data_IF_781579394833
#
_entry.id   IF_781579394833
#
_cell.length_a   1.000
_cell.length_b   1.000
_cell.length_c   1.000
_cell.angle_alpha   90.00
_cell.angle_beta   90.00
_cell.angle_gamma   90.00
#
_symmetry.space_group_name_H-M   'P 1'
#
loop_
_entity.id
_entity.type
_entity.pdbx_description
1 polymer ?
#
# COMPACT_ATOMS: atom_id res chain seq x y z
N UNK A 1 3.37 1.39 -15.89
CA UNK A 1 2.49 2.59 -14.85
C UNK A 1 4.05 2.91 -14.75
N UNK A 2 4.56 4.44 -14.88
CA UNK A 2 5.88 4.88 -14.57
C UNK A 2 6.16 6.46 -14.17
N UNK A 3 6.69 6.54 -13.37
CA UNK A 3 7.30 7.87 -12.99
C UNK A 3 7.00 8.78 -13.36
N UNK A 4 6.14 9.70 -13.19
CA UNK A 4 5.57 11.40 -14.28
C UNK A 4 4.02 10.83 -14.86
N UNK A 5 3.33 9.55 -14.49
CA UNK A 5 2.33 9.25 -15.24
C UNK A 5 1.11 9.42 -14.21
N UNK A 6 -0.32 9.94 -14.27
CA UNK A 6 -1.19 10.07 -13.96
C UNK A 6 -1.78 9.01 -12.92
N UNK A 7 -1.37 8.77 -11.78
CA UNK A 7 -2.46 7.54 -10.76
C UNK A 7 -3.74 7.05 -11.13
N UNK A 8 -3.83 6.10 -11.39
CA UNK A 8 -5.28 5.83 -11.74
C UNK A 8 -6.36 5.45 -10.28
N UNK A 9 -7.69 6.18 -10.46
CA UNK A 9 -8.42 6.30 -9.38
C UNK A 9 -8.91 4.67 -9.23
N UNK A 10 -9.18 4.56 -7.96
CA UNK A 10 -9.68 3.34 -7.65
C UNK A 10 -11.00 3.58 -6.70
N UNK A 11 -11.35 3.01 -6.50
CA UNK A 11 -12.24 2.70 -5.08
C UNK A 11 -12.32 1.46 -4.15
N UNK A 12 -11.93 0.72 -3.43
CA UNK A 12 -11.73 -0.41 -2.62
C UNK A 12 -12.39 -0.42 -1.06
N UNK A 13 -13.16 -1.21 -0.76
CA UNK A 13 -13.55 -1.47 0.78
C UNK A 13 -12.45 -1.52 2.05
N UNK A 14 -12.13 -1.19 3.09
CA UNK A 14 -10.65 -0.88 4.04
C UNK A 14 -11.37 -2.05 4.87
N UNK A 15 -10.54 -2.59 5.83
CA UNK A 15 -10.83 -3.22 6.87
C UNK A 15 -11.52 -2.85 7.86
N UNK A 16 -12.00 -1.67 7.96
CA UNK A 16 -12.81 -1.57 8.93
C UNK A 16 -14.50 -1.02 8.19
N UNK A 17 -14.39 -1.58 6.78
CA UNK A 17 -15.79 -1.36 6.10
C UNK A 17 -15.67 -0.02 5.18
N UNK A 18 -14.98 0.98 5.78
CA UNK A 18 -15.17 2.23 4.95
C UNK A 18 -14.96 1.88 3.74
N UNK A 19 -15.18 2.78 2.53
CA UNK A 19 -14.45 2.90 1.36
C UNK A 19 -13.29 3.93 0.69
N UNK A 20 -12.20 4.36 0.38
CA UNK A 20 -11.31 4.32 0.14
C UNK A 20 -11.41 4.64 -1.41
N UNK A 21 -11.49 6.27 -1.60
CA UNK A 21 -10.85 6.29 -3.27
C UNK A 21 -9.52 7.39 -3.16
N UNK A 22 -9.03 6.96 -4.38
CA UNK A 22 -7.97 7.70 -4.80
C UNK A 22 -7.89 9.56 -4.70
N UNK A 23 -9.41 9.62 -5.33
CA UNK A 23 -9.33 11.06 -5.78
C UNK A 23 -9.96 12.13 -4.50
N UNK A 24 -10.47 11.52 -3.43
CA UNK A 24 -10.40 11.81 -1.89
C UNK A 24 -9.49 12.60 -1.42
N UNK A 25 -7.88 11.75 -1.70
CA UNK A 25 -6.74 13.07 -1.30
C UNK A 25 -6.41 13.55 -2.39
N UNK A 26 -6.75 14.10 -3.30
CA UNK A 26 -6.46 15.14 -4.42
C UNK A 26 -6.35 16.67 -4.24
N UNK A 27 -5.80 17.19 -4.14
CA UNK A 27 -5.34 18.16 -3.68
C UNK A 27 -5.17 18.65 -2.37
N UNK A 28 -5.42 17.72 -1.75
CA UNK A 28 -5.37 17.85 0.30
C UNK A 28 -3.47 16.73 0.59
N UNK A 29 -3.37 15.94 0.17
CA UNK A 29 -2.46 14.96 0.83
C UNK A 29 -1.93 13.86 -0.34
N UNK A 30 -0.82 14.04 -0.37
CA UNK A 30 0.04 12.91 -0.73
C UNK A 30 -0.19 11.29 -0.73
N UNK A 31 -0.35 10.17 -1.19
CA UNK A 31 -0.73 8.76 -0.95
C UNK A 31 0.36 7.97 -1.41
N UNK A 32 0.40 6.98 -0.68
CA UNK A 32 1.63 5.95 -0.74
C UNK A 32 0.43 4.51 -0.77
N UNK A 33 0.55 3.85 -1.65
CA UNK A 33 0.17 2.85 -1.59
C UNK A 33 1.22 1.50 -1.67
N UNK A 34 0.84 0.66 -0.75
CA UNK A 34 1.84 -0.24 -0.54
C UNK A 34 1.26 -1.64 -0.85
N UNK A 35 0.95 -2.41 -1.99
CA UNK A 35 0.99 -3.18 -2.82
C UNK A 35 1.61 -4.76 -1.99
N UNK A 36 1.26 -5.70 -1.61
CA UNK A 36 1.57 -6.58 -1.40
C UNK A 36 1.07 -8.17 -1.81
N UNK A 37 1.29 -9.46 -2.14
CA UNK A 37 0.59 -10.27 -2.75
C UNK A 37 -0.61 -10.90 -1.50
N UNK A 38 -0.60 -11.49 -0.56
CA UNK A 38 -1.48 -11.77 0.83
C UNK A 38 -1.34 -12.05 2.25
N UNK A 39 -2.05 -11.59 2.60
CA UNK A 39 -1.56 -11.92 4.12
C UNK A 39 -1.39 -12.98 4.71
N UNK A 40 -1.83 -14.52 4.30
CA UNK A 40 -1.21 -15.43 4.88
C UNK A 40 -0.87 -16.26 3.62
N UNK A 41 0.27 -16.76 3.11
CA UNK A 41 1.03 -17.58 2.15
C UNK A 41 1.40 -18.71 2.86
N UNK A 42 1.02 -19.84 2.30
CA UNK A 42 2.07 -21.73 2.82
C UNK A 42 3.16 -21.03 2.86
N UNK A 43 4.11 -21.24 4.13
CA UNK A 43 5.25 -21.60 3.94
C UNK A 43 6.01 -19.81 4.63
N UNK A 44 7.01 -19.59 4.47
CA UNK A 44 8.00 -18.61 4.17
C UNK A 44 7.26 -16.79 3.58
N UNK A 45 6.58 -17.15 2.57
CA UNK A 45 6.14 -15.23 2.24
C UNK A 45 5.03 -14.75 3.45
N UNK A 46 4.73 -15.01 4.32
CA UNK A 46 3.62 -14.52 5.42
C UNK A 46 5.12 -13.29 6.59
N UNK A 47 6.24 -14.18 6.83
CA UNK A 47 7.13 -13.49 7.08
C UNK A 47 7.37 -12.11 6.64
N UNK A 48 7.67 -12.09 4.97
CA UNK A 48 8.13 -10.89 4.33
C UNK A 48 6.85 -9.66 4.25
N UNK A 49 5.71 -10.17 4.35
CA UNK A 49 4.84 -9.70 4.85
C UNK A 49 4.62 -8.64 5.82
N UNK A 50 4.37 -9.46 7.32
CA UNK A 50 4.75 -8.76 8.53
C UNK A 50 6.30 -8.35 8.78
N UNK A 51 7.17 -8.65 8.20
CA UNK A 51 8.10 -7.53 8.17
C UNK A 51 7.68 -6.37 7.63
N UNK A 52 7.56 -6.72 6.02
CA UNK A 52 7.33 -4.92 5.74
C UNK A 52 6.30 -4.39 6.61
N UNK A 53 5.11 -4.78 6.99
CA UNK A 53 4.11 -3.97 7.70
C UNK A 53 4.86 -3.50 9.32
N UNK A 54 5.87 -3.93 9.96
CA UNK A 54 6.23 -3.76 10.86
C UNK A 54 7.42 -2.91 10.64
N UNK A 55 7.98 -2.97 9.60
CA UNK A 55 8.84 -2.05 9.00
C UNK A 55 8.08 -0.21 8.87
N UNK A 56 6.74 -0.33 8.26
CA UNK A 56 5.96 0.89 8.09
C UNK A 56 5.39 1.44 8.89
N UNK A 57 5.35 0.35 10.44
CA UNK A 57 4.27 0.98 11.22
C UNK A 57 5.22 1.44 12.00
N UNK A 58 6.64 1.12 12.37
CA UNK A 58 7.38 1.97 13.01
C UNK A 58 7.70 3.35 12.61
N UNK A 59 7.65 3.95 11.07
CA UNK A 59 7.60 5.06 11.08
C UNK A 59 6.36 5.91 10.53
N UNK A 60 4.97 5.49 10.78
CA UNK A 60 4.17 5.60 10.82
C UNK A 60 3.57 6.71 10.72
N UNK A 61 4.04 7.64 12.27
CA UNK A 61 3.96 8.80 12.69
C UNK A 61 4.65 9.58 11.65
N UNK A 62 5.99 9.63 11.36
CA UNK A 62 6.58 10.34 10.15
C UNK A 62 6.21 10.57 8.93
N UNK A 63 5.34 9.43 8.41
CA UNK A 63 4.92 9.43 7.27
C UNK A 63 3.60 10.04 7.49
N UNK A 64 2.91 10.31 8.22
CA UNK A 64 1.83 11.31 8.80
C UNK A 64 2.18 12.49 8.66
N UNK A 65 3.40 13.00 9.33
CA UNK A 65 3.67 14.04 9.52
C UNK A 65 4.14 14.94 8.18
N UNK A 66 4.50 14.43 6.70
CA UNK A 66 4.78 14.84 5.88
C UNK A 66 3.35 14.97 4.61
N UNK A 67 2.17 15.01 5.79
CA UNK A 67 1.05 15.61 5.01
C UNK A 67 0.51 13.89 4.15
N UNK A 68 0.69 12.99 4.64
CA UNK A 68 0.57 11.70 3.47
C UNK A 68 -0.58 10.66 4.29
N UNK A 69 -1.11 10.12 3.79
CA UNK A 69 -1.82 9.26 3.88
C UNK A 69 -1.18 8.43 3.22
N UNK A 70 -1.04 6.50 4.20
CA UNK A 70 -1.07 5.60 3.66
C UNK A 70 -1.58 4.24 3.66
N UNK A 71 -1.68 3.33 2.53
CA UNK A 71 -2.64 2.45 2.46
C UNK A 71 -2.23 0.88 2.20
N UNK A 72 -2.45 -0.12 2.55
CA UNK A 72 -2.01 -1.40 2.21
C UNK A 72 -3.15 -1.88 1.49
N UNK A 73 -2.59 -2.85 0.00
CA UNK A 73 -3.31 -3.28 -1.03
C UNK A 73 -2.90 -4.58 -1.28
N UNK A 74 -3.69 -5.90 -1.18
CA UNK A 74 -3.73 -6.93 -1.62
C UNK A 74 -5.55 -7.38 -2.04
N UNK A 75 -5.15 -8.34 -2.31
CA UNK A 75 -6.48 -9.31 -3.36
C UNK A 75 -7.08 -9.63 -1.94
N UNK A 76 -7.12 -9.69 -0.57
CA UNK A 76 -7.35 -10.58 0.56
C UNK A 76 -8.92 -9.49 0.56
N UNK A 77 -9.96 -10.47 1.55
CA UNK A 77 -11.07 -9.96 1.43
C UNK A 77 -10.95 -9.08 2.67
N UNK A 78 -12.27 -8.40 2.93
CA UNK A 78 -12.18 -7.30 3.93
C UNK A 78 -12.06 -8.10 5.29
N UNK A 79 -12.61 -9.24 5.75
CA UNK A 79 -12.27 -10.45 7.18
C UNK A 79 -11.22 -10.22 6.89
N UNK A 80 -10.10 -11.15 6.06
CA UNK A 80 -8.88 -11.18 5.80
C UNK A 80 -7.92 -10.24 6.57
N UNK A 81 -8.63 -8.65 6.17
CA UNK A 81 -7.65 -7.63 6.04
C UNK A 81 -7.98 -7.09 7.59
N UNK A 82 -9.18 -7.08 8.01
CA UNK A 82 -9.46 -7.14 9.51
C UNK A 82 -8.89 -7.90 10.24
N UNK A 83 -8.67 -9.05 10.00
CA UNK A 83 -8.15 -9.96 11.23
C UNK A 83 -6.17 -9.90 10.94
N UNK A 84 -5.82 -9.35 10.05
CA UNK A 84 -4.36 -8.75 9.77
C UNK A 84 -4.14 -7.54 10.68
N UNK A 85 -5.00 -6.68 10.83
CA UNK A 85 -4.39 -5.26 11.26
C UNK A 85 -4.87 -5.71 12.53
N UNK A 86 -6.05 -6.57 13.13
CA UNK A 86 -5.94 -6.67 14.40
C UNK A 86 -5.49 -7.22 14.82
N UNK A 87 -4.66 -8.31 14.09
CA UNK A 87 -3.48 -9.36 14.96
C UNK A 87 -2.12 -8.77 15.55
N UNK A 88 -1.65 -7.76 14.46
CA UNK A 88 -0.47 -7.46 14.20
C UNK A 88 -0.68 -5.70 15.09
N UNK A 89 -2.02 -5.14 14.90
CA UNK A 89 -2.06 -3.75 15.54
C UNK A 89 -1.68 -2.84 14.63
N UNK A 90 -1.65 -2.76 13.60
CA UNK A 90 -1.64 -2.25 12.28
C UNK A 90 -2.54 -0.45 12.23
N UNK A 91 -1.60 0.33 12.20
CA UNK A 91 -2.57 1.68 12.61
C UNK A 91 -3.33 2.63 11.29
N UNK A 92 -2.58 1.82 10.30
CA UNK A 92 -3.50 2.25 8.78
C UNK A 92 -4.16 1.26 8.06
N UNK A 93 -5.16 1.83 6.87
CA UNK A 93 -6.38 0.61 6.05
C UNK A 93 -5.71 0.07 5.83
N UNK A 94 -5.79 -1.30 5.11
CA UNK A 94 -5.84 -2.32 4.19
C UNK A 94 -6.85 -2.30 3.44
N UNK A 95 -6.79 -2.43 2.40
CA UNK A 95 -7.70 -2.17 1.61
C UNK A 95 -7.92 -3.98 0.69
N UNK A 96 -9.23 -3.82 0.06
CA UNK A 96 -9.21 -5.13 -0.36
C UNK A 96 -9.89 -4.96 -1.96
N UNK A 97 -8.61 -5.46 -2.55
CA UNK A 97 -8.71 -5.64 -4.15
C UNK A 97 -9.32 -6.99 -4.76
N UNK A 98 -10.57 -7.33 -3.85
CA UNK A 98 -10.45 -8.77 -4.53
C UNK A 98 -10.98 -9.21 -6.21
N UNK A 99 -11.35 -7.93 -6.75
CA UNK A 99 -11.75 -8.16 -8.05
C UNK A 99 -10.31 -8.16 -8.89
N UNK A 100 -9.17 -7.32 -8.19
CA UNK A 100 -7.83 -7.31 -8.71
C UNK A 100 -7.37 -6.49 -9.90
N UNK A 101 -8.51 -5.34 -10.32
CA UNK A 101 -8.24 -5.09 -10.88
C UNK A 101 -7.28 -3.62 -10.73
N UNK A 102 -7.32 -2.81 -9.22
CA UNK A 102 -6.26 -2.11 -8.54
C UNK A 102 -4.92 -2.73 -8.62
N UNK A 103 -5.21 -4.03 -8.64
CA UNK A 103 -3.43 -4.77 -8.28
C UNK A 103 -2.93 -4.85 -10.19
N UNK A 104 -3.77 -5.43 -10.91
CA UNK A 104 -3.48 -5.17 -12.34
C UNK A 104 -3.10 -4.24 -12.97
N UNK A 105 -3.39 -3.11 -12.80
CA UNK A 105 -3.27 -1.02 -12.82
C UNK A 105 -1.70 -0.66 -12.55
N UNK A 106 -1.65 -1.08 -11.56
CA UNK A 106 -0.35 -0.67 -10.46
C UNK A 106 0.64 -1.67 -10.26
N UNK A 107 0.67 -2.61 -9.63
CA UNK A 107 2.01 -3.66 -9.72
C UNK A 107 1.90 -4.42 -10.89
N UNK A 108 0.96 -4.94 -11.19
CA UNK A 108 0.57 -6.36 -11.77
C UNK A 108 0.42 -7.52 -10.78
N UNK A 109 -0.11 -8.30 -11.53
CA UNK A 109 -0.18 -9.71 -11.04
C UNK A 109 0.89 -10.55 -11.15
N UNK A 110 1.34 -11.51 -10.15
CA UNK A 110 2.08 -12.60 -10.72
C UNK A 110 1.27 -14.19 -11.45
N UNK A 111 1.96 -15.02 -11.73
CA UNK A 111 1.55 -16.30 -12.54
C UNK A 111 0.38 -16.67 -11.32
N UNK A 112 0.32 -16.63 -10.19
CA UNK A 112 -0.39 -17.29 -9.26
C UNK A 112 -1.62 -15.97 -8.94
N UNK A 113 -1.97 -15.44 -9.47
CA UNK A 113 -2.78 -14.07 -9.31
C UNK A 113 -2.64 -12.98 -8.86
N UNK A 114 -1.65 -13.54 -7.46
CA UNK A 114 -1.62 -12.74 -6.23
C UNK A 114 -0.70 -11.40 -6.93
N UNK A 115 -0.93 -9.95 -6.30
CA UNK A 115 -0.45 -8.65 -6.34
C UNK A 115 1.14 -8.59 -6.41
N UNK A 116 1.59 -8.37 -7.36
CA UNK A 116 3.29 -8.17 -7.14
C UNK A 116 3.47 -7.28 -5.66
N UNK A 117 4.78 -7.05 -5.59
CA UNK A 117 5.34 -6.39 -4.45
C UNK A 117 5.29 -5.33 -4.78
N UNK A 118 4.86 -3.57 -4.41
CA UNK A 118 5.32 -2.56 -5.24
C UNK A 118 5.03 -1.76 -4.17
N UNK A 119 5.38 -0.53 -4.28
CA UNK A 119 4.89 0.99 -3.21
C UNK A 119 4.73 1.95 -4.12
N UNK A 120 3.63 2.59 -4.35
CA UNK A 120 3.83 3.73 -5.34
C UNK A 120 3.67 5.14 -4.68
N UNK A 121 4.32 6.15 -4.50
CA UNK A 121 4.34 7.37 -4.01
C UNK A 121 3.63 8.32 -5.02
N UNK A 122 2.69 8.87 -4.05
CA UNK A 122 1.73 9.38 -5.28
C UNK A 122 1.32 10.92 -4.89
N UNK A 123 1.74 12.05 -5.31
CA UNK A 123 2.00 13.19 -5.05
C UNK A 123 0.46 14.37 -4.69
N UNK A 124 -0.35 15.02 -4.00
CA UNK A 124 -1.30 15.80 -3.74
C UNK A 124 -2.08 16.03 -5.46
N UNK A 125 -1.25 16.15 -6.24
CA UNK A 125 -2.01 16.40 -7.80
C UNK A 125 -2.30 15.14 -8.71
N UNK A 126 -1.59 13.95 -7.86
CA UNK A 126 -2.19 12.59 -8.23
C UNK A 126 -1.05 11.97 -9.14
N UNK A 127 0.32 12.81 -9.48
CA UNK A 127 1.18 12.00 -10.30
C UNK A 127 2.13 11.19 -9.20
N UNK A 128 2.40 10.16 -10.02
CA UNK A 128 3.62 9.26 -9.30
C UNK A 128 4.75 9.70 -9.23
N UNK A 129 5.22 9.37 -8.45
CA UNK A 129 6.62 10.49 -8.16
C UNK A 129 7.84 9.30 -7.65
N UNK A 130 7.57 8.00 -7.30
CA UNK A 130 8.34 7.51 -7.13
C UNK A 130 7.58 5.66 -7.13
N UNK A 131 8.17 4.83 -7.61
CA UNK A 131 7.92 3.33 -7.38
C UNK A 131 9.08 2.59 -7.21
N UNK A 132 8.57 2.00 -5.87
CA UNK A 132 9.58 0.83 -5.16
C UNK A 132 9.20 -0.37 -5.77
N UNK A 133 9.89 -0.96 -6.49
CA UNK A 133 9.52 -2.37 -7.20
C UNK A 133 10.36 -3.58 -6.32
N UNK A 134 11.37 -2.90 -5.99
CA UNK A 134 12.65 -3.94 -5.21
C UNK A 134 12.89 -3.49 -3.97
N UNK A 135 11.61 -4.27 -3.09
CA UNK A 135 11.78 -3.93 -1.70
C UNK A 135 12.59 -4.54 -0.81
N UNK A 136 13.34 -3.72 -0.02
CA UNK A 136 13.86 -4.48 1.39
C UNK A 136 12.73 -3.93 2.15
N UNK A 137 12.31 -5.52 2.87
CA UNK A 137 11.05 -5.45 3.69
C UNK A 137 11.34 -4.66 5.15
N UNK A 138 12.49 -4.47 5.38
CA UNK A 138 12.94 -4.65 6.82
C UNK A 138 13.25 -3.49 6.67
N UNK A 139 14.00 -2.24 5.71
CA UNK A 139 13.76 -1.01 5.56
C UNK A 139 12.83 0.02 5.18
N UNK A 140 11.63 -0.76 4.24
CA UNK A 140 10.97 -0.38 3.88
C UNK A 140 10.46 1.15 4.03
N UNK A 141 9.89 1.34 5.73
CA UNK A 141 9.38 2.26 6.01
C UNK A 141 10.45 3.74 5.99
N UNK A 142 11.48 3.56 6.19
CA UNK A 142 12.60 4.36 5.74
C UNK A 142 13.10 4.83 4.80
N UNK A 143 12.56 4.41 3.32
CA UNK A 143 12.28 4.42 2.13
C UNK A 143 11.49 5.39 1.60
N UNK A 144 10.31 4.53 2.06
CA UNK A 144 8.76 5.95 1.86
C UNK A 144 8.90 7.14 2.74
N UNK A 145 9.70 7.36 3.43
CA UNK A 145 10.21 8.34 4.89
C UNK A 145 10.81 9.40 3.54
N UNK A 146 11.92 8.51 3.37
CA UNK A 146 13.04 9.13 2.50
C UNK A 146 12.29 10.31 1.07
N UNK A 147 11.70 9.43 0.44
CA UNK A 147 11.35 9.58 -0.75
C UNK A 147 9.97 10.42 -0.52
N UNK A 148 9.08 10.54 0.82
CA UNK A 148 7.99 12.07 1.02
C UNK A 148 8.71 12.92 1.59
N UNK A 149 9.55 12.90 1.91
CA UNK A 149 10.45 14.47 1.96
C UNK A 149 11.07 15.12 1.26
N UNK A 150 11.21 14.36 0.13
CA UNK A 150 11.54 15.12 -1.15
C UNK A 150 10.42 15.43 -1.65
N UNK A 151 9.34 15.43 -1.96
CA UNK A 151 8.16 16.04 -2.32
C UNK A 151 7.67 17.51 -1.99
#
# INVERSE_FOLDING_TARGET
MEVGDSAPDFELEANDGTKVSLKSFAGKNNTVLCFYPKNHLFACPSKKVFDMAKSVISVYDEILATNSKLFAISIDTVDSQKKFVEEYSVPYLHLSDTQKDTCKKYPGTNIAGLAKRATFIIDKNGTIKNIFRDIDVKNHGKQIVESLKKL
#
